data_IF_374327669288
#
_entry.id   IF_374327669288
#
_cell.length_a   1.000
_cell.length_b   1.000
_cell.length_c   1.000
_cell.angle_alpha   90.00
_cell.angle_beta   90.00
_cell.angle_gamma   90.00
#
_symmetry.space_group_name_H-M   'P 1'
#
loop_
_entity.id
_entity.type
_entity.pdbx_description
1 polymer ?
#
# COMPACT_ATOMS: atom_id res chain seq x y z
N UNK A 1 5.97 -5.63 -14.64
CA UNK A 1 5.43 -4.21 -14.79
C UNK A 1 5.95 -3.13 -13.91
N UNK A 2 6.42 -1.87 -14.95
CA UNK A 2 6.53 -0.61 -14.51
C UNK A 2 5.77 0.70 -14.20
N UNK A 3 6.23 1.21 -12.97
CA UNK A 3 5.44 2.87 -12.49
C UNK A 3 4.79 2.91 -13.44
N UNK A 4 5.87 3.53 -14.92
CA UNK A 4 4.98 4.14 -15.98
C UNK A 4 3.64 3.50 -16.76
N UNK A 5 3.78 2.41 -16.67
CA UNK A 5 2.63 0.98 -16.76
C UNK A 5 1.71 1.45 -16.36
N UNK A 6 1.30 2.31 -15.03
CA UNK A 6 0.26 3.04 -14.17
C UNK A 6 -0.44 3.77 -14.64
N UNK A 7 0.41 4.73 -15.76
CA UNK A 7 -0.07 6.08 -16.37
C UNK A 7 -1.10 5.77 -17.17
N UNK A 8 -1.21 4.82 -18.36
CA UNK A 8 -2.22 3.90 -19.09
C UNK A 8 -3.83 3.56 -17.81
N UNK A 9 -3.89 4.48 -18.50
CA UNK A 9 -5.90 4.17 -18.05
C UNK A 9 -6.72 3.01 -17.98
N UNK A 10 -6.19 2.28 -18.65
CA UNK A 10 -6.73 1.12 -18.87
C UNK A 10 -6.35 -0.05 -17.64
N UNK A 11 -5.00 -0.04 -17.47
CA UNK A 11 -3.96 -0.76 -17.18
C UNK A 11 -4.40 -0.09 -15.20
N UNK A 12 -4.63 0.98 -15.37
CA UNK A 12 -4.93 1.86 -13.87
C UNK A 12 -6.55 1.01 -13.38
N UNK A 13 -7.37 1.76 -14.21
CA UNK A 13 -8.66 1.18 -13.82
C UNK A 13 -8.78 -0.68 -13.67
N UNK A 14 -8.14 -1.68 -14.39
CA UNK A 14 -7.97 -2.44 -14.02
C UNK A 14 -7.24 -3.28 -12.52
N UNK A 15 -6.38 -2.57 -12.22
CA UNK A 15 -5.84 -2.75 -10.83
C UNK A 15 -6.71 -2.16 -9.69
N UNK A 16 -7.37 -1.08 -10.31
CA UNK A 16 -8.05 -0.62 -9.00
C UNK A 16 -9.09 -1.77 -9.15
N UNK A 17 -9.97 -1.68 -9.98
CA UNK A 17 -10.88 -3.03 -10.01
C UNK A 17 -10.38 -4.34 -9.52
N UNK A 18 -9.38 -4.70 -9.42
CA UNK A 18 -8.70 -5.76 -8.69
C UNK A 18 -8.36 -5.59 -7.59
N UNK A 19 -8.24 -4.60 -7.02
CA UNK A 19 -7.86 -4.39 -5.56
C UNK A 19 -9.08 -4.17 -4.62
N UNK A 20 -10.68 -3.72 -5.76
CA UNK A 20 -11.97 -3.63 -5.18
C UNK A 20 -12.63 -4.67 -4.56
N UNK A 21 -12.20 -5.81 -6.10
CA UNK A 21 -12.65 -7.03 -6.00
C UNK A 21 -11.77 -7.83 -4.82
N UNK A 22 -10.74 -7.82 -4.03
CA UNK A 22 -10.31 -8.28 -3.17
C UNK A 22 -10.16 -8.03 -1.93
N UNK A 23 -10.51 -6.63 -1.41
CA UNK A 23 -10.96 -6.15 -0.41
C UNK A 23 -12.31 -6.73 -0.07
N UNK A 24 -13.30 -6.73 -1.38
CA UNK A 24 -14.71 -6.93 -0.69
C UNK A 24 -14.71 -8.53 -0.66
N UNK A 25 -13.64 -9.81 -1.10
CA UNK A 25 -13.65 -10.63 -0.75
C UNK A 25 -13.97 -11.64 0.37
N UNK A 26 -15.31 -12.41 0.88
CA UNK A 26 -15.34 -13.61 1.12
C UNK A 26 -14.45 -14.81 0.91
N UNK A 27 -14.25 -14.80 2.44
CA UNK A 27 -12.92 -15.62 2.79
C UNK A 27 -13.34 -16.50 3.91
N UNK A 28 -12.98 -17.70 4.14
CA UNK A 28 -12.89 -18.80 5.46
C UNK A 28 -11.64 -18.23 6.39
N UNK A 29 -11.10 -17.55 5.61
CA UNK A 29 -10.07 -16.99 7.15
C UNK A 29 -10.59 -15.48 8.06
N UNK A 30 -10.44 -16.11 9.32
CA UNK A 30 -11.20 -15.82 10.81
C UNK A 30 -10.66 -13.78 10.15
N UNK A 31 -11.78 -13.06 10.05
CA UNK A 31 -11.46 -11.45 10.11
C UNK A 31 -11.21 -11.27 11.45
N UNK A 32 -9.78 -10.63 11.50
CA UNK A 32 -9.14 -9.84 12.39
C UNK A 32 -10.05 -8.74 12.84
N UNK A 33 -10.27 -7.90 13.91
CA UNK A 33 -10.28 -6.21 13.89
C UNK A 33 -9.12 -5.81 13.49
N UNK A 34 -9.84 -4.77 12.86
CA UNK A 34 -8.43 -3.70 12.11
C UNK A 34 -7.60 -3.05 13.45
N UNK A 35 -7.81 -2.91 14.35
CA UNK A 35 -7.38 -2.78 15.27
C UNK A 35 -6.17 -3.43 16.23
N UNK A 36 -6.47 -4.67 15.28
CA UNK A 36 -5.35 -5.31 16.47
C UNK A 36 -4.44 -5.59 15.59
N UNK A 37 -3.94 -5.29 14.56
CA UNK A 37 -2.60 -4.76 13.55
C UNK A 37 -1.73 -3.16 14.40
N UNK A 38 -2.89 -2.43 14.97
CA UNK A 38 -1.95 -1.44 15.61
C UNK A 38 -1.63 -1.42 16.90
N UNK A 39 -2.47 -2.00 17.61
CA UNK A 39 -2.33 -2.76 19.05
C UNK A 39 -1.17 -3.45 18.98
N UNK A 40 -0.64 -4.09 17.87
CA UNK A 40 0.15 -5.08 17.98
C UNK A 40 1.83 -4.02 17.67
N UNK A 41 1.60 -3.19 16.46
CA UNK A 41 2.65 -2.52 15.44
C UNK A 41 3.31 -1.31 16.30
N UNK A 42 1.92 -0.76 17.29
CA UNK A 42 2.76 0.73 17.92
C UNK A 42 3.58 0.84 19.06
N UNK A 43 3.45 -0.50 19.97
CA UNK A 43 4.43 -0.78 20.84
C UNK A 43 5.59 -0.85 20.65
N UNK A 44 5.82 -1.81 19.56
CA UNK A 44 7.28 -1.98 18.60
C UNK A 44 7.80 -1.06 18.15
N UNK A 45 6.90 0.04 17.60
CA UNK A 45 7.76 1.22 17.18
C UNK A 45 8.16 2.26 18.40
N UNK A 46 7.10 2.55 19.17
CA UNK A 46 7.47 3.36 20.98
C UNK A 46 8.82 2.33 21.01
N UNK A 47 8.88 1.52 21.43
CA UNK A 47 10.64 0.91 21.66
C UNK A 47 11.37 1.01 20.75
N UNK A 48 11.07 1.38 19.50
CA UNK A 48 12.46 1.68 18.90
C UNK A 48 12.84 3.38 19.01
N UNK A 49 11.63 3.77 19.48
CA UNK A 49 12.03 5.83 19.31
C UNK A 49 12.98 6.09 20.46
N UNK A 50 13.98 6.57 19.69
CA UNK A 50 15.24 7.25 20.28
C UNK A 50 16.13 6.07 20.69
N UNK A 51 15.85 4.71 20.23
CA UNK A 51 16.65 4.33 21.02
C UNK A 51 18.03 4.29 20.28
N UNK A 52 19.46 4.66 21.20
CA UNK A 52 20.73 4.85 20.69
C UNK A 52 21.22 3.68 20.33
N UNK A 53 21.16 2.64 20.85
CA UNK A 53 21.78 1.28 20.20
C UNK A 53 21.70 1.34 18.62
N UNK A 54 20.36 2.21 18.11
CA UNK A 54 20.08 1.66 16.91
C UNK A 54 21.28 2.84 16.02
N UNK A 55 21.08 3.77 16.48
CA UNK A 55 22.10 5.03 16.15
C UNK A 55 23.45 4.49 15.99
N UNK A 56 23.69 3.65 16.77
CA UNK A 56 25.25 3.56 17.27
C UNK A 56 25.55 2.78 16.34
N UNK A 57 24.84 1.43 16.02
CA UNK A 57 24.59 0.45 14.60
C UNK A 57 24.45 0.93 13.88
N UNK A 58 23.45 1.89 13.26
CA UNK A 58 24.05 2.36 11.82
C UNK A 58 25.10 3.67 11.82
N UNK A 59 25.60 4.27 12.74
CA UNK A 59 26.53 4.81 12.60
C UNK A 59 28.12 4.12 12.30
N UNK A 60 28.34 2.85 13.06
CA UNK A 60 29.26 2.03 12.57
C UNK A 60 29.08 1.82 11.42
N UNK A 61 27.58 1.00 10.56
CA UNK A 61 27.36 1.51 9.15
C UNK A 61 28.18 1.94 8.23
N UNK A 62 28.31 3.34 8.80
CA UNK A 62 28.88 4.60 8.01
C UNK A 62 27.13 5.26 7.54
N UNK A 63 26.53 4.62 8.49
CA UNK A 63 25.08 5.98 7.99
C UNK A 63 24.42 6.43 9.01
N UNK A 64 24.38 7.80 9.32
CA UNK A 64 23.32 8.66 10.20
C UNK A 64 22.02 8.02 10.05
N UNK A 65 20.98 7.90 10.59
CA UNK A 65 20.15 7.14 11.23
C UNK A 65 19.14 8.07 12.07
N UNK A 66 19.99 9.11 13.15
CA UNK A 66 20.09 9.75 13.84
C UNK A 66 18.20 10.35 13.92
N UNK A 67 17.81 11.21 12.51
CA UNK A 67 16.57 11.48 12.67
C UNK A 67 15.28 10.43 12.25
N UNK A 68 15.74 9.35 11.95
CA UNK A 68 15.25 8.20 11.78
C UNK A 68 14.53 7.81 13.15
N UNK A 69 15.38 7.31 13.45
CA UNK A 69 15.04 7.03 15.20
C UNK A 69 14.66 7.91 15.86
N UNK A 70 15.01 9.14 16.31
CA UNK A 70 14.03 9.82 16.47
C UNK A 70 12.88 10.41 16.43
N UNK A 71 12.66 10.00 14.73
CA UNK A 71 11.23 10.19 14.03
C UNK A 71 10.27 9.56 15.11
N UNK A 72 8.90 10.30 15.52
CA UNK A 72 8.24 9.51 16.47
C UNK A 72 6.89 8.52 15.90
N UNK A 73 7.23 7.51 14.74
CA UNK A 73 6.52 6.70 13.68
C UNK A 73 5.10 6.43 14.36
N UNK A 74 5.02 5.84 15.94
CA UNK A 74 3.79 5.66 16.97
C UNK A 74 2.65 6.68 16.86
N UNK A 75 3.48 7.82 17.22
CA UNK A 75 2.36 9.26 17.57
C UNK A 75 1.70 9.41 16.12
N UNK A 76 2.21 9.43 14.64
CA UNK A 76 1.78 9.53 13.45
C UNK A 76 1.15 8.43 13.13
N UNK A 77 1.63 7.22 13.04
CA UNK A 77 0.55 6.29 12.84
C UNK A 77 -0.70 6.20 13.59
N UNK A 78 -0.75 6.71 14.64
CA UNK A 78 -1.88 7.11 15.60
C UNK A 78 -2.37 8.34 15.09
N UNK A 79 -2.23 9.45 14.45
CA UNK A 79 -2.73 10.59 14.16
C UNK A 79 -3.76 9.90 12.38
N UNK A 80 -2.63 8.78 11.83
CA UNK A 80 -3.54 8.50 10.63
C UNK A 80 -4.88 7.30 10.71
N UNK A 81 -4.65 6.96 11.80
CA UNK A 81 -5.52 5.79 12.08
C UNK A 81 -7.08 6.95 12.55
N UNK A 82 -6.89 7.77 13.37
CA UNK A 82 -7.60 8.51 14.09
C UNK A 82 -8.50 9.33 12.90
N UNK A 83 -7.70 9.49 11.81
CA UNK A 83 -8.35 10.34 10.60
C UNK A 83 -9.19 9.64 10.18
N UNK A 84 -8.54 8.16 9.90
CA UNK A 84 -9.27 6.56 9.15
C UNK A 84 -10.86 6.42 9.78
N UNK A 85 -10.56 6.92 11.15
CA UNK A 85 -12.07 6.11 11.92
C UNK A 85 -12.92 7.58 11.60
N UNK A 86 -12.30 8.89 12.11
CA UNK A 86 -13.21 10.15 11.46
C UNK A 86 -13.83 10.31 10.75
N UNK A 87 -13.71 9.54 9.42
CA UNK A 87 -14.53 9.90 8.26
C UNK A 87 -15.03 8.63 8.05
N UNK A 88 -15.30 7.21 9.48
CA UNK A 88 -15.91 6.16 9.31
C UNK A 88 -14.92 4.84 7.98
N UNK A 89 -13.46 5.23 7.25
CA UNK A 89 -13.20 4.55 6.28
C UNK A 89 -13.34 3.24 6.45
N UNK A 90 -14.12 2.55 5.05
CA UNK A 90 -14.16 1.26 5.15
C UNK A 90 -12.81 0.51 5.38
N UNK A 91 -13.17 -0.68 6.10
CA UNK A 91 -12.15 -1.87 6.33
C UNK A 91 -12.46 -3.05 5.22
N UNK A 92 -11.32 -3.63 4.84
CA UNK A 92 -11.38 -4.81 3.71
C UNK A 92 -10.33 -5.64 4.38
N UNK A 93 -9.80 -6.97 3.19
CA UNK A 93 -9.11 -7.56 2.57
C UNK A 93 -7.73 -6.07 2.25
N UNK A 94 -6.78 -6.38 2.79
CA UNK A 94 -6.06 -5.62 1.91
C UNK A 94 -4.63 -6.57 1.71
N UNK A 95 -3.78 -6.10 0.81
CA UNK A 95 -2.24 -7.07 0.56
C UNK A 95 -1.43 -5.99 0.72
N UNK A 96 -1.52 -4.99 1.03
CA UNK A 96 -0.55 -4.09 1.85
C UNK A 96 1.27 -3.69 0.58
N UNK A 97 0.85 -4.67 -0.23
CA UNK A 97 2.25 -4.84 -1.11
C UNK A 97 1.70 -4.83 -2.83
N UNK A 98 0.84 -3.95 -3.11
CA UNK A 98 0.49 -3.67 -4.46
C UNK A 98 1.15 -3.28 -5.23
N UNK A 99 2.77 -3.30 -5.10
CA UNK A 99 3.83 -2.43 -6.21
C UNK A 99 3.72 -3.59 -7.62
N UNK A 100 4.58 -2.56 -8.42
CA UNK A 100 4.20 -3.00 -10.46
C UNK A 100 5.23 -4.21 -10.33
N UNK A 101 6.10 -5.09 -9.61
CA UNK A 101 6.07 -6.64 -9.67
C UNK A 101 4.95 -7.34 -9.05
N UNK A 102 4.20 -7.09 -7.89
CA UNK A 102 3.29 -7.89 -7.59
C UNK A 102 1.87 -7.69 -8.34
N UNK A 103 1.94 -7.08 -9.65
CA UNK A 103 1.29 -6.75 -10.54
C UNK A 103 1.27 -7.10 -11.48
N UNK A 104 0.77 -8.29 -12.29
CA UNK A 104 1.03 -9.01 -13.51
C UNK A 104 -0.11 -8.19 -14.76
N UNK A 105 0.34 -8.04 -15.94
CA UNK A 105 0.04 -7.59 -17.02
C UNK A 105 -0.42 -8.78 -18.18
N UNK A 106 -1.69 -9.40 -18.31
CA UNK A 106 -1.79 -10.81 -19.34
C UNK A 106 -1.34 -10.21 -20.47
N UNK A 107 -0.82 -11.48 -21.08
CA UNK A 107 -0.47 -10.70 -22.76
C UNK A 107 -1.83 -10.96 -23.57
N UNK A 108 -2.39 -11.82 -23.47
CA UNK A 108 -3.92 -12.72 -24.10
C UNK A 108 -4.62 -12.33 -23.33
N UNK A 109 -5.54 -11.06 -22.48
CA UNK A 109 -6.22 -11.01 -21.71
C UNK A 109 -8.01 -11.38 -22.97
N UNK A 110 -8.88 -12.32 -21.82
CA UNK A 110 -10.03 -12.01 -22.86
C UNK A 110 -10.56 -10.88 -23.28
N UNK A 111 -11.35 -11.18 -24.21
CA UNK A 111 -12.33 -9.92 -24.14
C UNK A 111 -12.95 -9.11 -23.07
N UNK A 112 -13.32 -8.13 -22.77
CA UNK A 112 -14.19 -7.42 -21.60
C UNK A 112 -13.69 -8.01 -19.89
N UNK A 113 -13.00 -8.74 -19.68
CA UNK A 113 -12.08 -9.32 -18.44
C UNK A 113 -10.79 -8.87 -17.86
N UNK A 114 -11.02 -8.33 -16.90
CA UNK A 114 -9.49 -7.60 -16.08
C UNK A 114 -8.72 -8.25 -16.89
N UNK A 115 -7.38 -7.47 -17.47
CA UNK A 115 -6.40 -7.51 -17.73
C UNK A 115 -5.41 -8.13 -16.54
N UNK A 116 -5.24 -6.79 -15.66
CA UNK A 116 -4.74 -7.59 -14.59
C UNK A 116 -4.88 -8.99 -13.59
N UNK A 117 -3.63 -9.21 -12.92
CA UNK A 117 -3.69 -9.97 -12.33
C UNK A 117 -2.74 -9.83 -10.77
N UNK A 118 -3.49 -9.53 -9.66
CA UNK A 118 -2.23 -9.00 -8.37
C UNK A 118 -1.82 -10.73 -7.67
N UNK A 119 -0.89 -10.63 -7.50
CA UNK A 119 -0.09 -11.62 -6.86
C UNK A 119 0.54 -11.70 -5.73
N UNK A 120 1.50 -12.47 -4.93
CA UNK A 120 2.02 -12.10 -3.91
C UNK A 120 1.40 -11.79 -2.42
N UNK A 121 0.87 -12.78 -1.89
CA UNK A 121 -0.55 -12.40 -0.87
C UNK A 121 0.20 -12.52 0.48
N UNK A 122 1.42 -12.36 0.96
CA UNK A 122 1.97 -12.78 2.17
C UNK A 122 2.30 -11.33 3.58
N UNK A 123 1.61 -10.41 3.42
CA UNK A 123 1.08 -9.28 3.67
C UNK A 123 -0.39 -9.18 4.18
N UNK A 124 -0.94 -10.09 3.33
CA UNK A 124 -2.52 -9.63 3.62
C UNK A 124 -3.11 -10.19 5.12
N UNK A 125 -3.70 -8.68 5.39
CA UNK A 125 -4.70 -8.92 6.68
C UNK A 125 -5.65 -8.21 6.52
N UNK A 126 -6.77 -7.42 7.30
CA UNK A 126 -7.99 -6.78 7.58
C UNK A 126 -6.89 -5.26 7.69
N UNK A 127 -7.27 -4.49 6.81
CA UNK A 127 -7.55 -3.44 7.44
C UNK A 127 -7.88 -2.09 6.48
N UNK A 128 -7.54 -0.72 7.10
CA UNK A 128 -8.28 0.45 6.02
C UNK A 128 -8.17 0.48 4.56
N UNK A 129 -8.97 0.14 3.75
CA UNK A 129 -9.17 0.17 2.23
C UNK A 129 -8.23 1.15 1.61
N UNK A 130 -7.94 2.83 2.48
CA UNK A 130 -7.09 3.90 1.74
C UNK A 130 -5.57 3.85 2.29
N UNK A 131 -5.65 2.25 2.88
CA UNK A 131 -3.86 2.31 3.48
C UNK A 131 -3.51 1.52 2.14
N UNK A 132 -4.16 0.64 1.88
CA UNK A 132 -4.14 -0.40 0.45
C UNK A 132 -3.31 0.74 -0.91
N UNK A 133 -4.60 1.36 -0.91
CA UNK A 133 -4.89 2.57 -2.05
C UNK A 133 -3.49 3.09 -2.05
N UNK A 134 -3.30 3.57 -0.68
CA UNK A 134 -2.54 4.92 -0.81
C UNK A 134 -1.00 4.36 -1.10
N UNK A 135 -0.96 3.29 -0.65
CA UNK A 135 0.51 2.37 -0.17
C UNK A 135 0.73 2.10 -2.26
N UNK A 136 -0.61 1.46 -3.30
CA UNK A 136 -0.47 1.21 -4.05
C UNK A 136 0.08 2.71 -5.28
N UNK A 137 -0.53 4.22 -4.24
CA UNK A 137 0.21 5.43 -5.43
C UNK A 137 1.43 5.70 -5.20
N UNK A 138 2.03 5.23 -3.58
CA UNK A 138 2.88 5.65 -3.14
C UNK A 138 3.99 4.72 -4.09
N UNK A 139 4.08 3.56 -4.66
CA UNK A 139 4.76 2.68 -5.46
C UNK A 139 5.30 3.34 -6.71
N UNK A 140 4.18 4.40 -7.54
CA UNK A 140 4.40 5.25 -8.27
C UNK A 140 5.99 6.16 -8.72
N UNK A 141 6.62 6.27 -7.21
CA UNK A 141 8.04 6.68 -6.93
C UNK A 141 8.92 5.86 -6.66
N UNK A 142 8.73 4.34 -7.44
CA UNK A 142 9.99 3.31 -7.06
C UNK A 142 9.87 2.46 -8.03
N UNK A 143 11.18 1.92 -8.18
CA UNK A 143 11.40 1.14 -9.25
C UNK A 143 12.29 -0.04 -8.20
N UNK A 144 12.14 -1.45 -8.77
CA UNK A 144 12.89 -1.57 -7.51
C UNK A 144 14.06 -2.75 -8.74
N UNK A 145 14.08 -2.59 -9.70
CA UNK A 145 15.23 -3.38 -10.21
C UNK A 145 16.52 -2.44 -11.16
N UNK A 146 16.05 -1.22 -10.76
CA UNK A 146 17.39 -0.08 -11.15
C UNK A 146 18.51 -0.19 -10.29
N UNK A 147 19.78 -0.69 -11.10
CA UNK A 147 21.49 -0.42 -9.94
C UNK A 147 21.69 0.94 -9.64
N UNK A 148 21.09 1.80 -10.05
CA UNK A 148 21.23 3.28 -9.68
C UNK A 148 20.93 3.70 -8.82
N UNK A 149 19.66 3.81 -8.60
CA UNK A 149 18.27 4.39 -7.85
C UNK A 149 17.26 4.12 -7.77
N UNK A 150 16.56 3.21 -6.67
CA UNK A 150 15.00 2.95 -6.38
C UNK A 150 14.13 4.01 -6.73
N UNK A 151 14.53 5.01 -6.86
CA UNK A 151 13.91 6.34 -6.74
C UNK A 151 13.57 6.55 -8.04
N UNK A 152 12.36 6.41 -8.95
CA UNK A 152 12.01 7.13 -10.33
C UNK A 152 11.57 8.90 -10.05
N UNK A 153 11.60 8.97 -11.72
CA UNK A 153 11.11 10.73 -12.12
C UNK A 153 9.71 10.60 -12.48
N UNK A 154 9.39 9.47 -12.64
CA UNK A 154 7.91 9.19 -13.46
C UNK A 154 6.82 10.33 -12.19
N UNK A 155 6.59 11.08 -11.59
CA UNK A 155 5.96 11.64 -11.03
C UNK A 155 4.99 10.46 -10.05
N UNK A 156 4.46 11.51 -8.95
CA UNK A 156 3.66 10.60 -7.94
C UNK A 156 2.14 10.90 -8.82
N UNK A 157 1.38 10.10 -8.34
CA UNK A 157 -0.09 9.74 -8.81
C UNK A 157 -0.94 11.53 -9.04
N UNK A 158 -1.14 12.26 -9.93
CA UNK A 158 -1.89 13.24 -9.70
C UNK A 158 -3.24 12.81 -9.62
N UNK A 159 -4.11 14.49 -9.35
CA UNK A 159 -5.76 14.24 -8.60
C UNK A 159 -6.58 13.75 -9.49
N UNK A 160 -6.12 13.92 -10.86
CA UNK A 160 -7.16 13.20 -12.33
C UNK A 160 -6.67 11.48 -12.05
N UNK A 161 -5.09 11.14 -11.68
CA UNK A 161 -5.06 9.96 -11.79
C UNK A 161 -5.86 8.77 -10.55
N UNK A 162 -5.87 9.64 -9.46
CA UNK A 162 -6.30 9.28 -8.27
C UNK A 162 -7.77 8.93 -8.18
N UNK A 163 -8.46 10.51 -8.88
CA UNK A 163 -9.81 10.20 -9.04
C UNK A 163 -10.36 9.53 -10.29
N UNK A 164 -9.58 9.00 -11.35
CA UNK A 164 -9.71 8.35 -11.87
C UNK A 164 -10.14 6.81 -11.79
N UNK A 165 -8.51 6.46 -10.83
CA UNK A 165 -8.45 5.05 -10.04
C UNK A 165 -9.57 5.19 -8.90
N UNK A 166 -9.82 5.76 -8.58
CA UNK A 166 -11.29 6.19 -7.38
C UNK A 166 -12.72 5.67 -8.42
N UNK A 167 -12.77 6.18 -9.50
CA UNK A 167 -14.00 5.86 -10.06
C UNK A 167 -14.00 4.25 -10.74
N UNK A 168 -13.04 4.04 -11.12
CA UNK A 168 -13.07 2.50 -11.76
C UNK A 168 -12.93 1.35 -10.87
N UNK A 169 -12.79 1.89 -9.20
CA UNK A 169 -13.59 1.29 -8.19
C UNK A 169 -14.46 0.53 -8.24
N UNK A 170 -15.69 -0.74 -8.20
CA UNK A 170 -16.84 -0.73 -8.55
C UNK A 170 -17.45 -0.55 -6.99
N UNK A 171 -18.35 0.24 -6.63
CA UNK A 171 -18.75 0.76 -5.63
C UNK A 171 -19.40 -0.64 -5.22
N UNK A 172 -19.25 -0.86 -3.79
CA UNK A 172 -19.61 -1.87 -2.70
C UNK A 172 -21.41 -1.96 -2.48
N UNK A 173 -21.70 -3.09 -3.21
CA UNK A 173 -23.29 -2.83 -2.93
C UNK A 173 -24.08 -3.08 -4.78
N UNK A 174 -24.11 -4.33 -5.37
CA UNK A 174 -24.95 -5.30 -5.66
C UNK A 174 -24.56 -6.27 -5.81
N UNK A 175 -24.47 -7.44 -5.27
CA UNK A 175 -24.06 -9.00 -5.41
C UNK A 175 -24.85 -9.37 -3.57
#
# INVERSE_FOLDING_TARGET
MEPEDAEDAEIRADIAKAMANFSAMESSVPKTPVAAYYDAVVPGLQKYHKLEKLKALANEGGVSMDSLVDYDFASRVKIVVDAMEAVKAKSGWCIHDVQFMNTMVKNHPRPNKNKVALIDFELVMRNYRGLDIGGHFMQKMFRWFDEESKIVDCGKYSDDEKRHFATSMPRSGTG
#
